data_IF_596676749558
#
_entry.id   IF_596676749558
#
_cell.length_a   1.000
_cell.length_b   1.000
_cell.length_c   1.000
_cell.angle_alpha   90.00
_cell.angle_beta   90.00
_cell.angle_gamma   90.00
#
_symmetry.space_group_name_H-M   'P 1'
#
loop_
_entity.id
_entity.type
_entity.pdbx_description
1 polymer ?
#
# COMPACT_ATOMS: atom_id res chain seq x y z
N UNK A 1 -90.08 4.16 -27.09
CA UNK A 1 -90.60 5.58 -27.58
C UNK A 1 -89.92 5.29 -29.12
N UNK A 2 -90.65 4.88 -29.82
CA UNK A 2 -91.31 5.10 -31.38
C UNK A 2 -90.18 5.32 -32.37
N UNK A 3 -90.26 4.29 -33.19
CA UNK A 3 -90.98 3.90 -34.42
C UNK A 3 -90.15 4.08 -35.93
N UNK A 4 -90.11 3.31 -36.31
CA UNK A 4 -90.67 2.92 -37.52
C UNK A 4 -90.20 3.52 -38.83
N UNK A 5 -89.86 3.14 -40.13
CA UNK A 5 -90.93 2.03 -41.09
C UNK A 5 -89.73 1.82 -42.43
N UNK A 6 -89.70 0.88 -42.75
CA UNK A 6 -90.57 0.39 -43.90
C UNK A 6 -90.36 0.98 -45.16
N UNK A 7 -90.07 0.97 -46.54
CA UNK A 7 -90.45 -0.65 -47.92
C UNK A 7 -89.31 0.13 -48.50
N UNK A 8 -88.84 -1.30 -49.39
CA UNK A 8 -89.53 -2.34 -49.98
C UNK A 8 -89.69 -1.93 -51.85
N UNK A 9 -89.42 -2.73 -52.25
CA UNK A 9 -90.35 -3.09 -53.77
C UNK A 9 -89.45 -2.59 -54.90
N UNK A 10 -88.85 -2.97 -56.10
CA UNK A 10 -89.30 -4.18 -56.50
C UNK A 10 -88.61 -4.41 -58.20
N UNK A 11 -87.96 -5.85 -57.91
CA UNK A 11 -88.09 -6.16 -59.68
C UNK A 11 -87.10 -5.53 -60.65
N UNK A 12 -86.52 -6.48 -61.46
CA UNK A 12 -86.23 -6.80 -62.80
C UNK A 12 -85.48 -7.79 -63.03
N UNK A 13 -85.63 -8.68 -63.61
CA UNK A 13 -84.70 -9.92 -64.26
C UNK A 13 -84.12 -9.43 -65.68
N UNK A 14 -83.06 -10.04 -65.99
CA UNK A 14 -83.03 -11.17 -66.69
C UNK A 14 -81.41 -11.28 -67.08
N UNK A 15 -81.52 -12.78 -67.85
CA UNK A 15 -80.79 -13.73 -67.80
C UNK A 15 -80.25 -13.47 -69.09
N UNK A 16 -78.15 -13.79 -68.84
CA UNK A 16 -77.96 -14.30 -70.49
C UNK A 16 -76.47 -15.03 -69.69
N UNK A 17 -77.20 -16.14 -69.99
CA UNK A 17 -75.62 -17.19 -70.25
C UNK A 17 -74.07 -16.69 -70.80
N UNK A 18 -73.29 -17.36 -70.41
CA UNK A 18 -71.95 -17.60 -71.22
C UNK A 18 -70.64 -17.49 -70.66
N UNK A 19 -69.89 -18.35 -70.13
CA UNK A 19 -68.47 -18.00 -70.20
C UNK A 19 -67.42 -18.45 -68.98
N UNK A 20 -67.61 -19.76 -69.04
CA UNK A 20 -66.23 -20.56 -68.18
C UNK A 20 -64.62 -19.96 -68.62
N UNK A 21 -64.23 -18.98 -68.08
CA UNK A 21 -62.86 -18.87 -68.40
C UNK A 21 -62.15 -19.25 -66.67
N UNK A 22 -61.23 -20.28 -67.16
CA UNK A 22 -60.41 -20.75 -66.27
C UNK A 22 -59.36 -19.35 -65.28
N UNK A 23 -59.51 -19.04 -64.79
CA UNK A 23 -58.12 -17.84 -64.64
C UNK A 23 -57.01 -19.26 -63.56
N UNK A 24 -56.30 -19.92 -63.85
CA UNK A 24 -54.97 -19.87 -63.23
C UNK A 24 -55.03 -18.79 -62.12
N UNK A 25 -54.73 -19.52 -60.62
CA UNK A 25 -54.45 -18.39 -60.26
C UNK A 25 -52.89 -18.54 -59.91
N UNK A 26 -52.54 -17.59 -60.48
CA UNK A 26 -50.95 -17.18 -59.80
C UNK A 26 -50.69 -17.18 -58.58
N UNK A 27 -50.15 -18.35 -57.86
CA UNK A 27 -49.40 -18.05 -56.64
C UNK A 27 -48.82 -16.89 -56.31
N UNK A 28 -49.28 -15.82 -55.97
CA UNK A 28 -48.41 -14.71 -55.59
C UNK A 28 -47.06 -14.84 -54.65
N UNK A 29 -45.95 -15.11 -55.39
CA UNK A 29 -44.54 -15.22 -54.76
C UNK A 29 -44.63 -13.74 -53.88
N UNK A 30 -44.54 -14.05 -52.16
CA UNK A 30 -43.91 -13.28 -52.09
C UNK A 30 -42.50 -12.39 -52.07
N UNK A 31 -43.15 -11.24 -52.47
CA UNK A 31 -41.43 -10.25 -52.79
C UNK A 31 -40.67 -10.11 -51.86
N UNK A 32 -40.11 -10.84 -52.40
CA UNK A 32 -38.50 -10.57 -51.95
C UNK A 32 -38.26 -9.42 -51.08
N UNK A 33 -37.64 -8.85 -49.94
CA UNK A 33 -37.56 -8.18 -49.08
C UNK A 33 -35.93 -7.62 -49.05
N UNK A 34 -35.36 -6.19 -49.82
CA UNK A 34 -34.19 -5.77 -49.73
C UNK A 34 -34.00 -5.69 -48.54
N UNK A 35 -32.66 -6.08 -47.73
CA UNK A 35 -32.17 -5.84 -47.09
C UNK A 35 -30.07 -5.96 -47.03
N UNK A 36 -29.82 -4.64 -45.72
CA UNK A 36 -28.79 -5.43 -45.62
C UNK A 36 -28.19 -6.31 -44.69
N UNK A 37 -27.03 -7.38 -44.87
CA UNK A 37 -26.58 -7.93 -44.04
C UNK A 37 -25.22 -7.94 -43.55
N UNK A 38 -24.60 -8.07 -42.18
CA UNK A 38 -23.34 -8.38 -41.98
C UNK A 38 -22.74 -9.66 -41.35
N UNK A 39 -21.74 -10.14 -41.58
CA UNK A 39 -21.25 -11.20 -41.08
C UNK A 39 -21.02 -10.95 -39.66
N UNK A 40 -21.40 -12.55 -38.88
CA UNK A 40 -20.62 -12.60 -37.99
C UNK A 40 -19.53 -12.89 -37.55
N UNK A 41 -18.17 -12.14 -36.97
CA UNK A 41 -17.10 -12.13 -36.69
C UNK A 41 -16.95 -12.60 -34.97
N UNK A 42 -15.83 -13.19 -34.67
CA UNK A 42 -15.40 -13.62 -33.98
C UNK A 42 -14.36 -11.95 -33.10
N UNK A 43 -14.77 -11.27 -32.21
CA UNK A 43 -14.14 -10.34 -31.29
C UNK A 43 -13.18 -11.03 -30.18
N UNK A 44 -12.08 -10.44 -29.94
CA UNK A 44 -11.32 -10.86 -29.04
C UNK A 44 -12.35 -9.89 -27.70
N UNK A 45 -12.45 -10.20 -26.48
CA UNK A 45 -13.24 -9.77 -25.37
C UNK A 45 -12.04 -9.12 -24.50
N UNK A 46 -12.51 -8.09 -24.27
CA UNK A 46 -11.21 -7.61 -23.07
C UNK A 46 -12.11 -8.09 -21.77
N UNK A 47 -11.44 -8.88 -21.28
CA UNK A 47 -11.31 -9.51 -19.83
C UNK A 47 -10.58 -8.96 -18.56
N UNK A 48 -9.88 -7.63 -19.27
CA UNK A 48 -9.29 -6.61 -18.02
C UNK A 48 -10.21 -6.73 -16.74
N UNK A 49 -9.67 -6.71 -16.07
CA UNK A 49 -10.39 -6.66 -14.54
C UNK A 49 -9.84 -5.47 -13.85
N UNK A 50 -10.37 -4.08 -13.66
CA UNK A 50 -9.88 -2.96 -13.07
C UNK A 50 -9.74 -2.72 -11.75
N UNK A 51 -9.10 -2.38 -11.18
CA UNK A 51 -9.16 -2.23 -9.46
C UNK A 51 -9.12 -0.81 -9.04
N UNK A 52 -9.86 0.03 -8.21
CA UNK A 52 -9.45 1.28 -7.63
C UNK A 52 -8.97 0.69 -6.52
N UNK A 53 -7.62 1.77 -6.08
CA UNK A 53 -7.13 2.24 -4.81
C UNK A 53 -6.60 3.11 -4.73
N UNK A 54 -6.21 3.86 -3.23
CA UNK A 54 -5.63 4.52 -2.83
C UNK A 54 -4.11 4.59 -3.01
N UNK A 55 -3.26 5.36 -3.58
CA UNK A 55 -1.92 5.39 -3.16
C UNK A 55 -1.42 5.82 -1.80
N UNK A 56 -0.68 4.56 -1.16
CA UNK A 56 0.08 4.94 0.20
C UNK A 56 1.19 4.68 0.12
N UNK A 57 1.80 5.70 0.51
CA UNK A 57 3.62 5.68 1.04
C UNK A 57 4.09 4.28 1.77
N UNK A 58 5.07 3.70 0.72
CA UNK A 58 5.60 2.30 1.10
C UNK A 58 5.83 2.19 2.27
N UNK A 59 6.71 3.26 3.60
CA UNK A 59 6.17 3.23 5.06
C UNK A 59 5.91 4.29 5.48
N UNK A 60 5.19 4.68 7.12
CA UNK A 60 4.95 5.85 7.55
C UNK A 60 5.49 5.67 8.97
N UNK A 61 6.18 6.47 9.21
CA UNK A 61 6.32 6.75 10.94
C UNK A 61 6.40 7.84 11.57
N UNK A 62 5.64 7.73 12.69
CA UNK A 62 4.82 8.57 13.57
C UNK A 62 6.24 8.74 14.67
N UNK A 63 6.38 10.05 14.75
CA UNK A 63 7.36 10.75 15.41
C UNK A 63 6.58 11.51 16.77
N UNK A 64 7.21 11.17 18.17
CA UNK A 64 6.56 11.33 18.92
C UNK A 64 8.20 12.43 19.80
N UNK A 65 8.29 13.22 20.44
CA UNK A 65 8.95 13.95 21.49
C UNK A 65 8.81 12.66 22.59
N UNK A 66 10.41 12.34 23.39
CA UNK A 66 10.34 11.27 24.16
C UNK A 66 11.02 12.55 25.70
N UNK A 67 11.03 13.33 25.38
CA UNK A 67 11.09 14.50 26.39
C UNK A 67 9.86 15.63 26.87
N UNK A 68 9.36 16.19 27.75
CA UNK A 68 8.73 17.13 28.08
C UNK A 68 8.92 18.95 27.98
N UNK A 69 8.11 19.43 27.59
CA UNK A 69 8.74 20.73 27.33
C UNK A 69 8.28 21.70 26.12
N UNK A 70 8.60 22.82 25.58
CA UNK A 70 8.18 23.73 24.92
C UNK A 70 8.62 23.54 23.45
N UNK A 71 8.10 23.68 22.82
CA UNK A 71 8.97 23.59 21.19
C UNK A 71 9.61 24.71 21.05
N UNK A 72 10.82 25.12 20.93
CA UNK A 72 11.77 25.99 20.57
C UNK A 72 11.97 26.48 19.07
N UNK A 73 12.25 25.22 18.38
CA UNK A 73 12.32 25.76 17.15
C UNK A 73 11.88 24.43 16.12
N UNK A 74 11.69 24.79 14.73
CA UNK A 74 11.53 23.49 13.97
C UNK A 74 12.41 23.52 12.89
N UNK A 75 12.46 22.85 12.12
CA UNK A 75 13.48 22.35 10.77
C UNK A 75 12.74 23.88 9.73
N UNK A 76 13.79 24.62 9.07
CA UNK A 76 13.32 25.26 8.32
C UNK A 76 13.66 25.03 6.74
N UNK A 77 13.16 24.71 5.85
CA UNK A 77 13.03 24.54 4.71
C UNK A 77 12.83 25.52 3.83
N UNK A 78 13.43 26.31 2.70
CA UNK A 78 13.14 27.60 1.89
C UNK A 78 13.17 28.46 2.97
N UNK A 79 13.55 29.18 3.75
CA UNK A 79 13.10 29.73 4.36
C UNK A 79 12.28 30.22 5.66
N UNK A 80 10.71 29.14 5.42
CA UNK A 80 10.08 28.64 6.64
C UNK A 80 9.99 27.77 7.18
N UNK A 81 8.88 27.59 8.26
CA UNK A 81 9.03 25.99 9.04
C UNK A 81 8.36 25.28 7.95
N UNK A 82 8.98 23.93 8.37
CA UNK A 82 8.71 22.67 7.93
C UNK A 82 7.35 22.55 7.96
N UNK A 83 6.65 21.84 6.91
CA UNK A 83 5.04 22.36 6.48
C UNK A 83 5.13 20.91 6.13
N UNK A 84 3.61 20.61 6.06
CA UNK A 84 3.31 19.17 5.46
C UNK A 84 3.75 19.18 3.86
N UNK A 85 3.92 18.05 3.26
CA UNK A 85 4.38 18.17 2.01
C UNK A 85 5.94 18.47 1.10
N UNK A 86 6.72 18.58 2.78
CA UNK A 86 8.29 18.99 2.20
C UNK A 86 8.92 17.94 2.76
N UNK A 87 9.65 17.38 1.90
CA UNK A 87 10.74 16.66 2.06
C UNK A 87 11.87 16.48 2.92
N UNK A 88 12.13 15.77 4.06
CA UNK A 88 13.14 15.48 4.98
C UNK A 88 14.30 14.74 4.48
N UNK A 89 15.52 15.19 4.74
CA UNK A 89 16.73 14.23 4.97
C UNK A 89 17.02 13.40 6.23
N UNK A 90 17.33 11.41 5.86
CA UNK A 90 17.71 11.20 7.22
C UNK A 90 18.33 11.86 7.99
N UNK A 91 18.54 11.95 9.54
CA UNK A 91 19.28 12.67 10.28
C UNK A 91 18.96 14.00 10.65
N UNK A 92 17.93 14.56 9.92
CA UNK A 92 17.25 16.11 10.42
C UNK A 92 16.80 16.45 11.11
N UNK A 93 16.82 17.22 11.66
CA UNK A 93 16.61 17.66 13.23
C UNK A 93 15.24 18.47 13.16
N UNK A 94 13.64 17.60 13.22
CA UNK A 94 12.80 17.96 12.51
C UNK A 94 12.20 19.12 13.37
N UNK A 95 12.02 19.34 14.73
CA UNK A 95 12.19 20.18 15.85
C UNK A 95 13.14 19.78 17.28
N UNK A 96 12.92 21.38 17.67
CA UNK A 96 13.97 20.83 19.54
C UNK A 96 13.20 21.48 20.24
N UNK A 97 12.99 20.55 21.59
CA UNK A 97 12.26 20.87 22.67
C UNK A 97 13.27 21.73 23.11
N UNK A 98 12.77 22.93 24.59
CA UNK A 98 13.86 24.52 24.90
C UNK A 98 14.74 23.26 25.73
N UNK A 99 16.12 23.47 25.16
CA UNK A 99 17.33 22.80 25.96
C UNK A 99 17.41 23.42 27.59
N UNK A 100 17.76 24.41 27.58
CA UNK A 100 18.36 24.77 28.78
C UNK A 100 18.25 24.04 30.02
N UNK A 101 17.23 23.67 29.98
CA UNK A 101 16.93 22.80 31.96
C UNK A 101 17.99 21.57 31.62
N UNK A 102 17.83 20.81 30.30
CA UNK A 102 18.52 19.73 29.84
C UNK A 102 19.71 19.80 29.74
N UNK A 103 20.29 21.11 29.45
CA UNK A 103 21.75 21.04 29.56
C UNK A 103 22.21 21.81 30.90
N UNK A 104 21.61 22.09 31.86
CA UNK A 104 22.02 22.35 32.90
C UNK A 104 21.96 20.87 33.37
N UNK A 105 20.76 20.31 33.38
CA UNK A 105 21.41 18.55 34.08
C UNK A 105 22.40 17.80 33.46
N UNK A 106 22.71 17.98 32.15
CA UNK A 106 23.65 17.29 31.98
C UNK A 106 25.08 17.69 32.60
N UNK A 107 25.38 19.28 32.59
CA UNK A 107 26.41 20.14 33.10
C UNK A 107 26.73 19.48 34.72
N UNK A 108 25.43 19.83 35.34
CA UNK A 108 25.78 18.62 36.36
C UNK A 108 26.02 17.52 36.90
N UNK A 109 25.71 16.58 36.36
CA UNK A 109 26.06 15.44 36.30
C UNK A 109 27.50 15.26 35.77
N UNK A 110 27.72 15.52 34.84
CA UNK A 110 29.70 15.95 34.03
C UNK A 110 30.23 16.49 35.49
N UNK A 111 30.04 17.37 35.94
CA UNK A 111 30.63 17.78 37.03
C UNK A 111 30.89 16.78 38.49
N UNK A 112 29.46 16.02 38.52
CA UNK A 112 29.28 14.90 39.51
C UNK A 112 30.81 13.88 39.10
N UNK A 113 30.76 13.66 37.43
CA UNK A 113 31.69 12.62 37.54
C UNK A 113 33.09 13.23 37.38
N UNK A 114 33.07 14.34 37.02
CA UNK A 114 34.72 14.68 37.14
C UNK A 114 34.69 14.55 38.53
N UNK A 115 34.20 14.94 39.70
CA UNK A 115 34.71 15.56 40.81
C UNK A 115 34.57 13.72 41.68
N UNK A 116 34.49 12.99 40.97
CA UNK A 116 33.96 11.20 41.25
C UNK A 116 35.57 10.72 40.60
N UNK A 117 35.97 11.17 39.63
CA UNK A 117 37.21 10.83 39.08
C UNK A 117 38.00 11.43 39.68
N UNK A 118 38.27 12.40 40.07
CA UNK A 118 39.16 12.80 41.30
C UNK A 118 39.36 12.14 42.77
N UNK A 119 38.18 12.08 43.04
CA UNK A 119 37.90 11.34 44.44
C UNK A 119 38.96 9.88 44.37
N UNK A 120 38.52 9.49 42.75
CA UNK A 120 39.63 8.28 42.91
C UNK A 120 40.78 8.31 42.49
N UNK A 121 41.21 9.56 42.02
CA UNK A 121 43.00 9.63 41.93
C UNK A 121 43.55 9.99 43.52
N UNK A 122 42.23 10.90 44.12
CA UNK A 122 43.12 10.95 45.33
C UNK A 122 43.52 9.25 46.30
N UNK A 123 42.42 8.37 46.26
CA UNK A 123 41.89 6.93 46.66
C UNK A 123 43.37 6.36 46.27
N UNK A 124 43.67 6.21 45.02
CA UNK A 124 44.93 5.79 44.44
C UNK A 124 46.20 6.10 44.96
N UNK A 125 46.38 7.57 45.47
CA UNK A 125 48.04 8.46 45.60
C UNK A 125 47.51 7.53 46.97
N UNK A 126 46.54 7.69 48.14
CA UNK A 126 46.74 7.16 49.35
C UNK A 126 47.16 6.00 49.40
N UNK A 127 46.60 4.76 48.45
CA UNK A 127 46.76 3.38 48.11
C UNK A 127 48.44 3.84 48.12
N UNK A 128 49.14 4.03 47.01
CA UNK A 128 50.08 4.32 46.75
C UNK A 128 51.43 4.62 48.07
N UNK A 129 50.63 5.58 48.88
CA UNK A 129 51.54 5.85 49.93
C UNK A 129 51.57 5.08 51.20
N UNK A 130 50.50 4.19 51.12
CA UNK A 130 50.73 3.11 52.25
C UNK A 130 51.31 2.13 51.91
N UNK A 131 51.62 1.61 50.31
CA UNK A 131 52.17 0.67 49.71
C UNK A 131 53.68 0.53 49.75
N UNK A 132 53.83 2.10 49.95
CA UNK A 132 55.11 2.59 50.16
C UNK A 132 55.76 2.71 51.59
N UNK A 133 54.89 2.58 52.79
CA UNK A 133 55.44 1.90 53.77
C UNK A 133 55.12 0.79 54.20
N UNK A 134 54.27 0.12 53.91
CA UNK A 134 54.14 -1.77 53.69
C UNK A 134 55.35 -1.92 53.04
N UNK A 135 56.07 -1.81 51.92
CA UNK A 135 57.47 -2.18 51.87
C UNK A 135 58.45 -1.85 52.20
N UNK A 136 58.70 -0.83 53.11
CA UNK A 136 59.66 -0.28 54.27
C UNK A 136 59.54 -1.74 55.24
N UNK A 137 58.30 -1.77 56.06
CA UNK A 137 57.92 -2.51 57.09
C UNK A 137 57.84 -4.46 57.16
N UNK A 138 58.17 -4.59 55.72
CA UNK A 138 58.18 -5.96 54.78
C UNK A 138 59.94 -5.81 54.88
N UNK A 139 60.67 -5.38 54.38
CA UNK A 139 62.07 -5.19 54.33
C UNK A 139 62.41 -5.01 55.96
N UNK A 140 62.11 -4.12 57.04
CA UNK A 140 62.46 -4.24 57.93
C UNK A 140 62.05 -5.88 59.02
N UNK A 141 61.07 -6.14 58.87
CA UNK A 141 60.53 -7.17 59.33
C UNK A 141 61.30 -8.79 58.70
N UNK A 142 61.64 -8.75 57.49
CA UNK A 142 62.66 -9.99 56.87
C UNK A 142 63.79 -9.94 57.88
N UNK A 143 64.83 -8.34 58.15
CA UNK A 143 65.94 -8.58 58.80
C UNK A 143 65.76 -8.58 60.08
N UNK A 144 64.51 -8.21 60.49
CA UNK A 144 64.49 -8.75 61.81
C UNK A 144 64.87 -10.07 62.19
N UNK A 145 63.66 -11.08 61.71
CA UNK A 145 63.99 -12.48 61.12
C UNK A 145 65.35 -13.42 60.79
N UNK A 146 65.61 -12.27 59.65
CA UNK A 146 67.12 -13.15 59.58
C UNK A 146 68.24 -12.76 61.31
N UNK A 147 68.27 -11.70 61.52
CA UNK A 147 68.76 -11.25 62.58
C UNK A 147 68.49 -12.58 64.16
N UNK A 148 67.03 -12.57 64.26
CA UNK A 148 66.64 -13.15 65.16
C UNK A 148 67.12 -14.89 65.18
N UNK A 149 67.02 -15.23 63.77
CA UNK A 149 67.62 -16.80 63.33
C UNK A 149 68.90 -16.75 64.18
N UNK A 150 69.69 -15.55 63.39
CA UNK A 150 71.24 -15.88 63.88
C UNK A 150 71.27 -15.24 65.56
N UNK A 151 70.80 -15.25 66.49
CA UNK A 151 70.61 -15.17 67.81
C UNK A 151 71.03 -13.94 68.06
N UNK A 152 70.79 -12.12 67.14
CA UNK A 152 71.21 -11.51 67.29
C UNK A 152 70.17 -10.31 67.61
N UNK A 153 68.80 -10.57 67.68
CA UNK A 153 68.04 -10.09 68.02
C UNK A 153 67.30 -10.53 68.96
N UNK A 154 66.30 -9.36 69.87
CA UNK A 154 65.56 -10.35 71.04
C UNK A 154 64.26 -9.96 70.71
N UNK A 155 63.52 -11.15 71.24
CA UNK A 155 61.99 -11.78 70.81
C UNK A 155 61.20 -10.55 70.73
N UNK A 156 61.41 -9.75 72.00
CA UNK A 156 60.50 -8.30 71.85
C UNK A 156 60.24 -7.99 70.44
N UNK A 157 61.53 -7.46 70.18
CA UNK A 157 61.73 -6.35 69.15
C UNK A 157 61.48 -7.03 67.50
N UNK A 158 61.71 -8.72 67.40
CA UNK A 158 60.77 -9.38 66.49
C UNK A 158 59.65 -9.59 66.32
N UNK A 159 59.00 -9.60 67.43
CA UNK A 159 57.63 -9.55 67.57
C UNK A 159 56.61 -8.34 67.12
N UNK A 160 57.76 -6.88 67.38
CA UNK A 160 57.09 -5.49 66.98
C UNK A 160 57.58 -5.55 65.56
N UNK A 161 58.49 -6.27 65.33
CA UNK A 161 58.71 -5.86 63.40
C UNK A 161 58.00 -6.30 62.76
N UNK A 162 57.49 -7.71 63.23
CA UNK A 162 56.15 -8.76 62.64
C UNK A 162 55.01 -7.79 62.63
N UNK A 163 54.59 -7.37 64.46
CA UNK A 163 53.43 -6.79 64.80
C UNK A 163 52.60 -5.04 63.54
N UNK A 164 54.64 -4.42 63.63
CA UNK A 164 54.18 -3.60 62.48
C UNK A 164 53.69 -3.98 61.02
N UNK A 165 54.31 -5.36 60.64
CA UNK A 165 53.83 -5.98 59.34
C UNK A 165 53.25 -6.02 59.24
N UNK A 166 51.82 -6.73 59.87
CA UNK A 166 50.78 -7.08 59.73
C UNK A 166 49.68 -5.33 59.99
N UNK A 167 49.82 -4.97 60.70
CA UNK A 167 49.34 -3.39 60.98
C UNK A 167 49.20 -3.18 59.56
N UNK A 168 50.79 -2.71 58.93
CA UNK A 168 50.82 -1.93 57.76
C UNK A 168 50.18 -2.76 56.67
N UNK A 169 50.10 -4.05 56.12
CA UNK A 169 49.60 -4.62 55.32
C UNK A 169 47.63 -4.63 55.69
N UNK A 170 47.44 -4.34 56.89
CA UNK A 170 45.91 -4.34 56.84
C UNK A 170 45.23 -2.86 56.71
N UNK A 171 46.48 -1.86 56.50
CA UNK A 171 46.72 -0.57 56.07
C UNK A 171 46.25 -0.46 54.21
N UNK A 172 46.99 -1.54 54.02
CA UNK A 172 47.08 -1.47 52.42
C UNK A 172 45.87 -2.07 51.95
N UNK A 173 45.10 -3.21 52.86
CA UNK A 173 43.77 -3.81 52.49
C UNK A 173 42.51 -3.06 52.09
N UNK A 174 42.98 -2.13 53.22
CA UNK A 174 41.56 -1.25 53.82
C UNK A 174 41.71 0.06 52.75
N UNK A 175 42.97 0.37 52.14
CA UNK A 175 43.10 1.58 51.32
C UNK A 175 42.98 1.30 49.83
N UNK A 176 43.43 -0.45 49.09
CA UNK A 176 42.35 -0.89 48.42
C UNK A 176 40.67 -0.81 48.16
N UNK A 177 40.36 -1.20 49.27
CA UNK A 177 38.95 -0.86 49.27
C UNK A 177 38.24 0.45 49.78
N UNK A 178 39.09 1.16 49.82
CA UNK A 178 38.57 2.67 49.71
C UNK A 178 38.65 2.77 48.06
N UNK A 179 39.80 2.21 47.41
CA UNK A 179 39.57 2.76 45.83
C UNK A 179 38.74 1.83 45.19
N UNK A 180 38.38 0.94 45.42
CA UNK A 180 37.39 -0.38 45.10
C UNK A 180 35.97 0.85 45.26
N UNK A 181 36.00 1.11 46.50
CA UNK A 181 34.59 2.29 46.69
C UNK A 181 34.56 3.39 45.72
N UNK A 182 35.55 4.54 45.45
CA UNK A 182 35.84 5.41 44.68
C UNK A 182 35.71 5.21 43.47
N UNK A 183 36.09 3.82 42.77
CA UNK A 183 35.94 3.55 41.47
C UNK A 183 33.98 3.00 41.05
N UNK A 184 33.52 2.50 42.29
CA UNK A 184 32.01 2.36 42.00
C UNK A 184 31.31 3.31 41.91
N UNK A 185 31.65 4.84 42.87
CA UNK A 185 31.23 5.82 42.82
C UNK A 185 31.29 6.40 41.27
N UNK A 186 32.50 6.13 40.90
CA UNK A 186 32.65 6.84 39.51
C UNK A 186 32.27 6.11 38.35
N UNK A 187 31.86 4.91 38.30
CA UNK A 187 31.07 4.30 37.67
C UNK A 187 29.52 4.87 37.28
N UNK A 188 29.31 4.71 39.14
CA UNK A 188 27.65 5.20 39.01
C UNK A 188 27.44 6.89 38.58
N UNK A 189 28.59 7.68 38.93
CA UNK A 189 28.25 9.13 38.41
C UNK A 189 28.68 9.13 36.68
N UNK A 190 29.42 8.20 36.05
CA UNK A 190 29.13 8.43 34.52
C UNK A 190 28.13 7.39 34.06
N UNK A 191 27.26 6.55 34.71
CA UNK A 191 25.89 6.25 34.09
C UNK A 191 24.92 6.95 34.33
N UNK A 192 25.05 7.98 35.20
CA UNK A 192 24.01 9.09 35.51
C UNK A 192 24.52 10.10 34.43
N UNK A 193 25.51 10.43 33.97
CA UNK A 193 26.20 11.41 32.96
C UNK A 193 25.96 10.83 31.70
N UNK A 194 25.22 9.73 31.22
CA UNK A 194 25.00 8.96 29.85
C UNK A 194 23.54 9.43 29.95
N UNK A 195 22.90 8.63 31.29
CA UNK A 195 21.65 8.94 31.04
C UNK A 195 21.10 10.61 31.06
N UNK A 196 21.95 11.58 31.42
CA UNK A 196 21.76 12.69 31.14
C UNK A 196 21.69 13.05 29.89
N UNK A 197 22.94 13.13 29.40
CA UNK A 197 23.15 12.81 27.71
C UNK A 197 22.52 12.18 26.85
N UNK A 198 21.46 11.59 27.33
CA UNK A 198 20.93 10.59 26.46
C UNK A 198 19.53 11.60 25.95
N UNK A 199 18.97 11.82 27.62
CA UNK A 199 17.79 12.56 27.86
C UNK A 199 18.18 14.54 26.82
N UNK A 200 18.87 14.63 27.09
CA UNK A 200 19.43 15.76 26.24
C UNK A 200 19.24 15.70 24.96
N UNK A 201 20.07 14.60 24.12
CA UNK A 201 19.88 14.25 22.98
C UNK A 201 18.34 13.93 22.70
N UNK A 202 17.69 13.30 23.22
CA UNK A 202 15.95 13.57 23.04
C UNK A 202 15.17 14.44 22.79
N UNK A 203 16.22 15.77 23.40
CA UNK A 203 15.30 17.36 23.17
C UNK A 203 15.67 17.44 21.78
N UNK A 204 15.91 16.52 20.72
CA UNK A 204 15.98 16.91 19.50
C UNK A 204 15.59 15.99 18.29
N UNK A 205 14.34 15.90 17.78
CA UNK A 205 13.38 15.33 17.27
C UNK A 205 14.13 14.95 15.76
N UNK A 206 14.75 13.85 15.81
CA UNK A 206 15.62 13.52 14.50
C UNK A 206 14.85 12.70 13.74
N UNK A 207 14.89 13.05 12.31
CA UNK A 207 14.06 12.07 10.95
C UNK A 207 15.10 10.70 11.00
N UNK A 208 14.24 9.84 11.10
CA UNK A 208 15.06 7.93 10.98
C UNK A 208 15.19 7.94 9.61
N UNK A 209 14.91 8.03 8.63
CA UNK A 209 14.93 7.85 7.62
C UNK A 209 14.22 9.41 6.28
N UNK A 210 15.03 9.33 5.13
CA UNK A 210 14.73 10.64 4.36
C UNK A 210 13.17 10.07 4.09
N UNK A 211 11.92 11.07 4.00
CA UNK A 211 10.74 11.17 3.64
C UNK A 211 9.84 12.41 3.41
N UNK A 212 9.08 12.66 3.19
CA UNK A 212 8.09 13.52 2.79
C UNK A 212 7.32 13.59 4.35
N UNK A 213 6.74 15.20 4.81
CA UNK A 213 6.07 15.15 5.81
C UNK A 213 4.57 15.18 5.50
N UNK A 214 4.02 13.86 6.08
CA UNK A 214 2.85 14.04 5.52
C UNK A 214 2.13 14.77 6.41
N UNK A 215 1.75 15.10 7.84
CA UNK A 215 1.37 15.85 8.85
C UNK A 215 2.36 16.70 9.91
N UNK A 216 2.14 17.31 10.02
CA UNK A 216 2.28 18.28 11.81
C UNK A 216 1.43 19.07 12.30
N UNK A 217 1.69 18.19 13.86
CA UNK A 217 0.99 18.30 14.47
C UNK A 217 1.69 19.32 15.56
N UNK A 218 2.79 20.10 15.58
CA UNK A 218 3.47 20.95 16.62
C UNK A 218 3.91 22.22 15.85
N UNK A 219 3.88 23.04 16.32
CA UNK A 219 4.48 24.54 16.26
C UNK A 219 5.40 25.33 17.70
N UNK A 220 6.33 26.04 17.56
CA UNK A 220 7.07 26.95 17.88
C UNK A 220 6.17 27.58 18.83
N UNK A 221 6.41 27.51 20.57
CA UNK A 221 5.75 27.43 21.77
C UNK A 221 4.84 26.43 22.06
N UNK A 222 4.47 25.61 21.62
CA UNK A 222 3.67 24.27 21.57
C UNK A 222 4.42 23.47 23.04
N UNK A 223 3.67 23.18 24.19
CA UNK A 223 4.22 22.47 25.28
C UNK A 223 3.62 20.92 24.31
N UNK A 224 4.33 20.49 24.73
CA UNK A 224 4.71 18.76 24.54
C UNK A 224 5.16 17.70 25.81
N UNK A 225 4.13 16.63 25.51
CA UNK A 225 4.81 15.89 26.35
C UNK A 225 5.60 14.89 25.88
N UNK A 226 5.77 13.21 26.84
CA UNK A 226 6.22 12.48 26.37
C UNK A 226 5.31 11.53 25.19
N UNK A 227 5.77 11.07 24.15
CA UNK A 227 4.98 10.26 23.48
C UNK A 227 3.91 11.18 22.85
N UNK A 228 3.79 12.47 22.64
CA UNK A 228 3.26 13.12 22.05
C UNK A 228 3.52 13.24 20.66
N UNK A 229 2.41 12.79 19.28
CA UNK A 229 2.84 12.76 18.32
C UNK A 229 2.95 13.92 17.64
N UNK A 230 4.14 14.41 16.98
CA UNK A 230 4.61 15.56 16.64
C UNK A 230 4.79 16.11 15.00
N UNK A 231 4.94 14.87 14.45
CA UNK A 231 5.10 14.72 12.58
C UNK A 231 4.84 13.12 12.61
N UNK A 232 4.20 13.11 11.05
CA UNK A 232 3.72 11.55 10.49
C UNK A 232 4.71 11.88 9.50
N UNK A 233 6.14 11.35 8.98
CA UNK A 233 6.65 11.13 7.99
C UNK A 233 6.50 9.62 7.07
N UNK A 234 6.22 10.14 5.78
CA UNK A 234 6.12 8.71 4.80
C UNK A 234 7.27 8.63 3.59
N UNK A 235 7.70 7.17 3.57
CA UNK A 235 8.95 7.11 2.36
C UNK A 235 7.98 7.20 1.06
N UNK A 236 8.36 8.51 0.23
CA UNK A 236 7.17 8.27 -1.01
C UNK A 236 8.11 8.03 -2.12
N UNK A 237 8.94 7.68 -2.23
CA UNK A 237 10.44 7.11 -2.87
C UNK A 237 9.59 5.84 -3.97
N UNK A 238 8.64 4.84 -3.11
CA UNK A 238 8.05 3.88 -4.02
C UNK A 238 6.63 3.88 -2.82
N UNK A 239 4.97 4.59 -3.67
CA UNK A 239 4.26 4.43 -3.30
C UNK A 239 3.64 2.86 -3.86
N UNK A 240 2.82 2.30 -2.59
CA UNK A 240 1.92 1.49 -3.04
C UNK A 240 0.35 1.34 -3.13
N UNK A 241 -0.40 0.39 -3.85
CA UNK A 241 -1.75 0.42 -3.96
C UNK A 241 -2.13 -0.77 -3.72
N UNK A 242 -3.09 -1.11 -2.16
CA UNK A 242 -3.91 -2.15 -2.49
C UNK A 242 -5.13 -2.25 -2.57
N UNK A 243 -5.73 -3.76 -3.17
CA UNK A 243 -6.86 -4.20 -3.36
C UNK A 243 -7.19 -5.41 -3.41
N UNK A 244 -8.48 -5.50 -3.23
CA UNK A 244 -8.77 -6.81 -2.97
C UNK A 244 -9.34 -7.63 -4.33
N UNK A 245 -8.68 -8.81 -4.08
CA UNK A 245 -8.89 -9.94 -5.34
C UNK A 245 -9.83 -11.18 -5.08
N UNK A 246 -10.54 -11.56 -5.52
CA UNK A 246 -11.45 -12.68 -5.29
C UNK A 246 -10.16 -14.35 -5.42
N UNK A 247 -10.48 -15.14 -4.84
CA UNK A 247 -9.53 -16.37 -4.96
C UNK A 247 -9.84 -17.23 -6.56
N UNK A 248 -10.40 -16.91 -7.22
CA UNK A 248 -10.07 -17.40 -8.49
C UNK A 248 -9.14 -16.71 -9.52
N UNK A 249 -8.88 -14.92 -9.22
CA UNK A 249 -7.71 -15.03 -9.86
C UNK A 249 -6.38 -14.69 -8.55
N UNK A 250 -6.66 -14.57 -7.71
CA UNK A 250 -5.22 -14.38 -6.43
C UNK A 250 -4.39 -15.75 -6.80
N UNK A 251 -4.70 -17.20 -6.98
CA UNK A 251 -4.17 -18.40 -7.17
C UNK A 251 -3.38 -17.90 -8.50
N UNK A 252 -3.49 -16.95 -9.01
CA UNK A 252 -2.65 -17.33 -10.48
C UNK A 252 -2.04 -15.65 -10.43
N UNK A 253 -1.87 -15.09 -9.30
CA UNK A 253 -1.00 -14.03 -9.38
C UNK A 253 0.08 -14.35 -8.70
N UNK A 254 1.46 -13.99 -9.08
CA UNK A 254 2.81 -14.48 -9.02
C UNK A 254 3.48 -12.84 -8.17
N UNK A 255 4.03 -12.68 -7.23
CA UNK A 255 5.04 -11.88 -6.58
C UNK A 255 6.14 -11.51 -7.51
N UNK A 256 6.39 -10.09 -7.82
CA UNK A 256 6.95 -9.43 -9.08
C UNK A 256 6.32 -9.29 -10.20
N UNK A 257 5.33 -9.75 -10.33
CA UNK A 257 4.37 -8.80 -11.90
C UNK A 257 4.26 -7.81 -11.69
N UNK A 258 4.42 -7.79 -12.92
CA UNK A 258 4.09 -6.16 -13.21
C UNK A 258 2.88 -6.13 -13.68
N UNK A 259 2.01 -4.91 -13.73
CA UNK A 259 0.64 -4.23 -14.11
C UNK A 259 1.04 -3.21 -14.55
N UNK A 260 0.01 -2.55 -15.00
CA UNK A 260 -0.18 -1.24 -15.90
C UNK A 260 -1.15 -0.42 -14.74
N UNK A 261 -0.52 0.45 -14.45
CA UNK A 261 -1.23 1.17 -13.17
C UNK A 261 -1.61 2.68 -13.95
N UNK A 262 -2.74 3.54 -13.93
CA UNK A 262 -3.24 4.31 -14.12
C UNK A 262 -3.71 5.45 -13.08
N UNK A 263 -3.18 6.30 -12.80
CA UNK A 263 -3.54 7.49 -11.88
C UNK A 263 -4.44 8.02 -12.32
N UNK A 264 -5.49 8.69 -11.74
CA UNK A 264 -6.13 9.57 -12.02
C UNK A 264 -5.81 11.22 -12.42
N UNK A 265 -5.18 11.70 -11.33
CA UNK A 265 -4.04 12.57 -11.88
C UNK A 265 -3.68 13.08 -12.99
N UNK A 266 -2.92 12.28 -13.58
CA UNK A 266 -1.98 11.65 -15.10
C UNK A 266 -2.74 10.43 -15.53
N UNK A 267 -3.94 11.26 -16.30
CA UNK A 267 -4.74 9.46 -16.93
C UNK A 267 -3.81 10.04 -18.31
N UNK A 268 -2.77 10.69 -18.81
CA UNK A 268 -1.72 9.92 -20.11
C UNK A 268 -0.82 9.19 -19.55
N UNK A 269 -0.55 8.65 -18.56
CA UNK A 269 0.80 8.67 -17.95
C UNK A 269 0.19 7.10 -17.31
N UNK A 270 0.95 5.81 -18.01
CA UNK A 270 0.95 4.66 -17.39
C UNK A 270 2.20 4.39 -16.69
N UNK A 271 1.87 4.37 -15.10
CA UNK A 271 3.23 3.26 -14.21
C UNK A 271 2.91 2.25 -14.28
N UNK A 272 4.18 1.38 -13.84
CA UNK A 272 4.29 0.01 -13.88
C UNK A 272 4.27 -0.01 -12.10
N UNK A 273 3.48 -1.01 -12.02
CA UNK A 273 3.27 -1.37 -10.57
C UNK A 273 3.71 -3.02 -10.40
N UNK A 274 4.13 -3.06 -9.80
CA UNK A 274 4.98 -4.58 -9.70
C UNK A 274 4.07 -5.36 -8.43
N UNK A 275 3.52 -6.30 -8.29
CA UNK A 275 3.40 -7.29 -7.09
C UNK A 275 4.43 -7.32 -5.97
N UNK A 276 4.04 -7.21 -4.66
CA UNK A 276 5.05 -6.61 -3.82
C UNK A 276 4.77 -8.20 -2.89
N UNK A 277 2.92 -8.29 -2.30
CA UNK A 277 2.79 -8.71 -1.27
C UNK A 277 1.19 -9.64 -1.82
N UNK A 278 1.22 -10.45 -1.67
CA UNK A 278 -0.25 -11.04 -1.47
C UNK A 278 -0.67 -11.56 -0.30
N UNK A 279 -1.69 -11.48 0.25
CA UNK A 279 -2.39 -12.12 1.75
C UNK A 279 -2.10 -13.17 1.34
N UNK A 280 -2.24 -13.79 2.25
CA UNK A 280 -1.96 -15.11 2.70
C UNK A 280 -3.40 -15.97 3.17
N UNK A 281 -4.01 -15.11 3.90
CA UNK A 281 -6.17 -14.88 3.81
C UNK A 281 -6.46 -14.01 3.57
N UNK A 282 -7.71 -14.68 3.32
CA UNK A 282 -9.10 -13.12 2.72
C UNK A 282 -9.21 -12.81 3.61
N UNK A 283 -9.66 -11.84 3.64
CA UNK A 283 -10.46 -10.53 4.36
C UNK A 283 -11.98 -11.14 5.27
N UNK A 284 -12.09 -11.51 5.88
CA UNK A 284 -13.26 -12.06 6.47
C UNK A 284 -14.80 -11.40 6.43
N UNK A 285 -14.72 -9.94 6.01
CA UNK A 285 -15.60 -9.22 6.08
C UNK A 285 -16.23 -9.33 4.20
N UNK A 286 -14.93 -9.32 4.06
CA UNK A 286 -15.34 -9.26 2.33
C UNK A 286 -15.21 -10.34 1.12
N UNK A 287 -14.03 -11.71 2.14
CA UNK A 287 -14.15 -12.55 1.48
C UNK A 287 -12.92 -12.04 0.08
N UNK A 288 -12.39 -11.28 -0.12
CA UNK A 288 -11.17 -10.90 -0.96
C UNK A 288 -9.39 -10.76 -0.20
N UNK A 289 -8.75 -11.67 -1.08
CA UNK A 289 -7.54 -11.37 -0.85
C UNK A 289 -6.73 -9.85 -0.87
N UNK A 290 -6.03 -9.53 -0.54
CA UNK A 290 -5.23 -7.84 -0.59
C UNK A 290 -4.17 -8.52 -1.00
N UNK A 291 -4.30 -7.94 -1.89
CA UNK A 291 -3.03 -7.62 -3.17
C UNK A 291 -2.20 -6.13 -2.83
N UNK A 292 -1.25 -6.14 -2.64
CA UNK A 292 -0.44 -4.72 -2.99
C UNK A 292 0.72 -5.15 -3.72
N UNK A 293 0.92 -3.52 -4.40
CA UNK A 293 1.49 -3.04 -5.63
C UNK A 293 2.20 -2.33 -5.16
N UNK A 294 3.21 -2.12 -5.67
CA UNK A 294 4.54 -1.24 -5.67
C UNK A 294 5.29 -0.31 -6.42
N UNK A 295 4.86 0.77 -6.67
CA UNK A 295 5.27 1.82 -8.13
C UNK A 295 6.53 3.03 -7.67
N UNK A 296 7.87 2.58 -8.95
CA UNK A 296 8.39 3.40 -8.49
C UNK A 296 7.70 5.35 -8.75
N UNK A 297 8.13 5.74 -8.04
CA UNK A 297 8.17 7.50 -7.59
C UNK A 297 9.66 7.81 -7.52
N UNK A 298 10.32 8.04 -8.23
CA UNK A 298 11.46 8.81 -8.38
C UNK A 298 11.58 9.98 -8.66
N UNK A 299 10.62 10.23 -9.18
CA UNK A 299 10.48 11.86 -10.08
C UNK A 299 9.46 12.68 -8.48
N UNK A 300 8.77 11.73 -7.61
CA UNK A 300 8.25 12.43 -6.30
C UNK A 300 6.69 12.85 -6.86
N UNK A 301 6.20 12.72 -8.28
CA UNK A 301 4.76 13.06 -8.89
C UNK A 301 3.76 12.45 -8.33
N UNK A 302 3.68 10.88 -7.57
CA UNK A 302 2.95 10.72 -7.10
C UNK A 302 2.62 10.43 -5.45
N UNK A 303 1.82 11.76 -5.09
CA UNK A 303 1.05 11.98 -3.76
C UNK A 303 0.37 10.93 -2.61
N UNK A 304 0.79 10.42 -1.67
CA UNK A 304 -0.54 9.85 -0.88
C UNK A 304 -1.80 10.48 -0.89
N UNK A 305 -2.92 9.44 -0.53
CA UNK A 305 -3.93 10.23 -1.19
C UNK A 305 -4.82 10.27 -2.72
N UNK A 306 -3.58 10.06 -3.53
CA UNK A 306 -4.13 9.51 -5.09
C UNK A 306 -4.91 8.53 -5.37
N UNK A 307 -5.71 8.84 -6.21
CA UNK A 307 -6.75 7.15 -7.00
C UNK A 307 -5.88 7.26 -7.88
N UNK A 308 -5.83 5.43 -8.20
CA UNK A 308 -5.59 4.72 -9.50
C UNK A 308 -6.09 3.90 -9.41
N UNK A 309 -5.89 3.10 -11.16
CA UNK A 309 -6.85 2.09 -11.28
C UNK A 309 -5.46 1.00 -11.66
N UNK A 310 -5.43 -0.52 -11.77
CA UNK A 310 -4.96 -1.11 -11.65
C UNK A 310 -5.54 -2.15 -12.52
N UNK A 311 -4.87 -2.05 -13.90
CA UNK A 311 -5.81 -3.31 -14.95
C UNK A 311 -4.77 -4.69 -15.20
N UNK A 312 -5.33 -5.49 -14.16
CA UNK A 312 -5.13 -6.83 -14.13
C UNK A 312 -6.10 -7.88 -15.83
N UNK A 313 -4.96 -8.33 -16.14
CA UNK A 313 -5.64 -8.94 -17.49
C UNK A 313 -5.96 -10.16 -16.91
N UNK A 314 -7.52 -10.39 -17.52
CA UNK A 314 -8.37 -11.65 -17.19
C UNK A 314 -7.62 -12.70 -17.82
N UNK A 315 -7.53 -13.54 -17.01
CA UNK A 315 -6.60 -15.19 -17.47
C UNK A 315 -7.51 -15.93 -18.24
N UNK A 316 -8.71 -15.66 -18.70
CA UNK A 316 -9.08 -16.03 -19.98
C UNK A 316 -8.76 -15.63 -21.36
N UNK A 317 -7.67 -16.14 -21.68
CA UNK A 317 -6.73 -15.90 -22.71
C UNK A 317 -7.45 -16.10 -23.86
N UNK A 318 -8.29 -15.27 -24.63
CA UNK A 318 -8.52 -15.02 -26.20
C UNK A 318 -9.57 -15.50 -26.34
N UNK A 319 -11.06 -15.37 -25.51
CA UNK A 319 -12.03 -15.70 -25.63
C UNK A 319 -12.46 -14.64 -26.53
N UNK A 320 -12.69 -16.00 -28.03
CA UNK A 320 -13.58 -14.94 -29.28
C UNK A 320 -14.80 -15.40 -29.10
N UNK A 321 -15.56 -14.27 -29.01
CA UNK A 321 -17.16 -14.44 -29.25
C UNK A 321 -17.36 -13.55 -30.29
N UNK A 322 -18.78 -14.73 -30.97
CA UNK A 322 -19.25 -14.41 -31.41
C UNK A 322 -19.51 -12.14 -31.31
N UNK A 323 -20.04 -11.52 -32.57
CA UNK A 323 -19.82 -10.22 -32.76
C UNK A 323 -21.14 -9.72 -33.72
N UNK A 324 -21.99 -8.92 -33.60
CA UNK A 324 -22.79 -8.06 -33.86
C UNK A 324 -22.87 -6.75 -34.21
N UNK A 325 -23.00 -6.26 -35.41
CA UNK A 325 -22.85 -4.49 -35.11
C UNK A 325 -24.47 -4.50 -33.96
N UNK A 326 -24.30 -3.71 -33.87
CA UNK A 326 -24.92 -3.04 -32.68
C UNK A 326 -26.59 -2.45 -33.70
N UNK A 327 -26.58 -2.04 -35.34
CA UNK A 327 -27.75 -2.38 -35.68
C UNK A 327 -28.70 -3.39 -36.28
N UNK A 328 -28.41 -4.69 -35.98
CA UNK A 328 -28.42 -5.82 -36.25
C UNK A 328 -29.80 -6.17 -35.38
N UNK A 329 -29.31 -5.33 -34.16
CA UNK A 329 -30.46 -6.21 -33.29
C UNK A 329 -31.49 -5.29 -33.21
N UNK A 330 -32.43 -6.27 -32.39
CA UNK A 330 -33.91 -6.05 -32.19
C UNK A 330 -34.49 -6.11 -30.83
N UNK A 331 -34.42 -5.28 -29.63
CA UNK A 331 -34.47 -4.89 -28.38
C UNK A 331 -35.46 -6.26 -28.09
N UNK A 332 -35.73 -6.84 -27.24
CA UNK A 332 -36.49 -7.14 -25.92
C UNK A 332 -36.73 -6.35 -25.04
N UNK A 333 -38.17 -5.79 -25.09
CA UNK A 333 -39.19 -5.53 -24.47
C UNK A 333 -38.60 -5.78 -22.93
N UNK A 334 -38.54 -7.45 -22.47
CA UNK A 334 -38.89 -7.74 -21.19
C UNK A 334 -37.33 -8.55 -20.83
N UNK A 335 -36.19 -8.74 -21.69
CA UNK A 335 -35.35 -8.69 -20.84
C UNK A 335 -33.89 -7.67 -21.60
N UNK A 336 -32.96 -7.44 -20.75
CA UNK A 336 -31.91 -6.04 -21.45
C UNK A 336 -30.72 -7.28 -21.41
N UNK A 337 -30.50 -8.19 -21.50
CA UNK A 337 -29.70 -8.96 -21.63
C UNK A 337 -29.97 -9.71 -22.95
N UNK A 338 -31.29 -10.08 -23.57
CA UNK A 338 -31.48 -10.77 -24.63
C UNK A 338 -31.50 -9.70 -25.40
N UNK A 339 -32.05 -9.77 -27.11
CA UNK A 339 -32.31 -9.20 -27.96
C UNK A 339 -32.85 -10.49 -29.46
N UNK A 340 -33.37 -10.35 -30.25
CA UNK A 340 -33.61 -11.01 -31.58
C UNK A 340 -32.80 -10.50 -32.53
N UNK A 341 -32.36 -10.99 -33.08
CA UNK A 341 -31.76 -10.78 -34.20
C UNK A 341 -32.40 -11.57 -36.13
N UNK A 342 -32.51 -10.61 -36.97
CA UNK A 342 -32.15 -12.29 -38.23
C UNK A 342 -31.51 -12.48 -38.38
N UNK A 343 -31.33 -14.19 -38.75
CA UNK A 343 -30.05 -14.76 -39.89
C UNK A 343 -30.40 -15.08 -40.85
N UNK A 344 -29.91 -14.76 -41.83
CA UNK A 344 -29.86 -15.47 -43.34
C UNK A 344 -29.96 -16.78 -43.45
N UNK A 345 -30.44 -17.46 -43.57
CA UNK A 345 -30.67 -18.94 -43.84
C UNK A 345 -30.87 -19.13 -45.51
N UNK A 346 -30.22 -20.45 -46.19
CA UNK A 346 -30.67 -20.80 -47.12
C UNK A 346 -29.85 -20.57 -48.56
N UNK A 347 -30.11 -20.91 -49.45
CA UNK A 347 -29.00 -20.89 -50.75
C UNK A 347 -29.49 -20.17 -51.77
N UNK A 348 -28.33 -19.42 -52.79
CA UNK A 348 -28.47 -18.62 -53.39
C UNK A 348 -30.08 -18.70 -54.35
N UNK A 349 -30.58 -18.37 -54.26
CA UNK A 349 -32.60 -18.29 -54.90
C UNK A 349 -33.12 -17.73 -54.09
N UNK A 350 -32.97 -18.68 -53.09
CA UNK A 350 -34.16 -18.53 -51.34
C UNK A 350 -33.51 -18.28 -50.39
N UNK A 351 -33.49 -16.96 -50.27
CA UNK A 351 -33.00 -16.75 -48.68
C UNK A 351 -34.22 -16.18 -47.79
N UNK A 352 -33.87 -16.83 -46.50
CA UNK A 352 -35.04 -16.70 -45.80
C UNK A 352 -34.43 -15.84 -44.64
N UNK A 353 -35.29 -15.09 -44.13
CA UNK A 353 -34.82 -14.27 -42.49
C UNK A 353 -35.55 -14.83 -41.35
N UNK A 354 -34.72 -15.29 -40.77
CA UNK A 354 -35.35 -16.39 -39.28
C UNK A 354 -35.13 -15.41 -38.34
N UNK A 355 -36.03 -15.36 -37.48
CA UNK A 355 -35.62 -14.58 -36.15
C UNK A 355 -35.33 -15.22 -35.19
N UNK A 356 -34.09 -15.07 -34.72
CA UNK A 356 -33.52 -15.68 -33.49
C UNK A 356 -33.09 -14.99 -32.11
N UNK A 357 -33.53 -15.37 -31.06
CA UNK A 357 -33.10 -14.59 -29.74
C UNK A 357 -32.04 -15.11 -29.44
N UNK A 358 -30.85 -14.18 -28.98
CA UNK A 358 -29.61 -14.25 -29.08
C UNK A 358 -29.11 -13.68 -27.29
N UNK A 359 -28.35 -14.08 -27.22
CA UNK A 359 -27.87 -13.59 -25.01
C UNK A 359 -26.91 -12.50 -25.58
N UNK A 360 -27.24 -11.84 -24.67
CA UNK A 360 -25.95 -10.72 -25.58
C UNK A 360 -24.72 -10.44 -24.58
N UNK A 361 -23.53 -10.04 -24.64
CA UNK A 361 -22.16 -10.12 -23.87
C UNK A 361 -22.15 -8.30 -24.07
N UNK A 362 -20.82 -8.02 -23.77
CA UNK A 362 -20.59 -6.89 -23.95
C UNK A 362 -20.11 -6.07 -25.43
N UNK A 363 -19.92 -4.89 -24.99
CA UNK A 363 -20.01 -3.90 -26.56
C UNK A 363 -18.37 -4.10 -26.66
N UNK A 364 -17.96 -4.58 -27.91
CA UNK A 364 -16.66 -4.65 -28.38
C UNK A 364 -16.79 -3.47 -29.74
N UNK A 365 -15.92 -2.16 -29.51
CA UNK A 365 -16.42 -0.81 -30.13
C UNK A 365 -17.57 -0.79 -30.51
N UNK A 366 -17.74 -0.86 -31.71
CA UNK A 366 -19.35 -0.93 -32.41
C UNK A 366 -20.00 -1.81 -32.71
N UNK A 367 -19.74 -2.71 -31.98
CA UNK A 367 -20.21 -4.83 -32.06
C UNK A 367 -20.35 -5.11 -30.41
N UNK A 368 -21.26 -5.73 -30.28
CA UNK A 368 -21.84 -6.69 -29.07
C UNK A 368 -21.73 -7.76 -29.64
N UNK A 369 -21.05 -8.23 -28.88
CA UNK A 369 -20.61 -9.76 -28.41
C UNK A 369 -21.84 -10.41 -27.74
N UNK A 370 -21.88 -11.90 -28.35
CA UNK A 370 -22.87 -12.59 -28.23
C UNK A 370 -22.46 -14.02 -27.74
N UNK A 371 -23.48 -14.08 -26.24
CA UNK A 371 -23.13 -15.47 -25.35
C UNK A 371 -23.24 -16.73 -25.74
N UNK A 372 -24.33 -16.62 -26.52
CA UNK A 372 -25.18 -17.62 -27.32
C UNK A 372 -26.39 -17.33 -28.26
N UNK A 373 -26.52 -18.44 -29.23
CA UNK A 373 -27.65 -18.04 -30.04
C UNK A 373 -27.02 -17.64 -31.59
N UNK A 374 -25.80 -17.28 -31.48
CA UNK A 374 -24.91 -17.43 -33.21
C UNK A 374 -23.80 -17.55 -33.21
N UNK A 375 -23.38 -18.59 -34.18
CA UNK A 375 -21.88 -18.65 -34.62
C UNK A 375 -21.48 -17.99 -35.74
N UNK A 376 -19.95 -18.04 -35.68
CA UNK A 376 -19.01 -17.29 -35.83
C UNK A 376 -19.11 -17.42 -37.93
N UNK A 377 -19.52 -16.69 -38.99
CA UNK A 377 -19.75 -16.90 -40.18
C UNK A 377 -21.21 -16.79 -41.09
N UNK A 378 -21.94 -16.86 -39.47
CA UNK A 378 -23.49 -16.82 -39.99
C UNK A 378 -23.74 -14.71 -40.75
N UNK A 379 -24.77 -14.72 -41.33
CA UNK A 379 -25.36 -13.13 -42.14
C UNK A 379 -26.21 -12.96 -40.84
N UNK A 380 -26.40 -11.98 -40.89
CA UNK A 380 -27.17 -11.38 -40.01
C UNK A 380 -28.02 -9.44 -40.40
N UNK A 381 -28.88 -9.70 -40.47
CA UNK A 381 -29.58 -8.44 -41.09
C UNK A 381 -29.07 -7.14 -40.17
N UNK A 382 -28.60 -6.47 -40.93
CA UNK A 382 -28.55 -4.92 -40.27
C UNK A 382 -29.22 -3.79 -40.60
N UNK A 383 -29.80 -3.58 -42.28
CA UNK A 383 -30.39 -2.96 -42.68
C UNK A 383 -31.86 -3.33 -43.02
N UNK A 384 -33.17 -2.76 -43.32
CA UNK A 384 -34.23 -3.03 -43.51
C UNK A 384 -34.98 -3.87 -43.14
N UNK A 385 -35.10 -4.13 -41.56
CA UNK A 385 -35.57 -5.27 -40.84
C UNK A 385 -36.81 -4.95 -40.22
N UNK A 386 -37.42 -3.50 -40.29
CA UNK A 386 -38.65 -2.70 -39.43
C UNK A 386 -39.95 -3.99 -40.33
N UNK A 387 -39.52 -4.42 -41.79
CA UNK A 387 -40.64 -5.08 -42.65
C UNK A 387 -40.68 -6.65 -42.37
N UNK A 388 -39.62 -6.99 -41.83
CA UNK A 388 -39.35 -8.17 -41.96
C UNK A 388 -40.43 -9.25 -40.75
N UNK A 389 -41.07 -10.40 -40.89
CA UNK A 389 -41.20 -11.23 -39.97
C UNK A 389 -40.25 -12.76 -40.33
N UNK A 390 -40.69 -13.48 -39.61
CA UNK A 390 -40.53 -14.45 -39.47
C UNK A 390 -40.39 -15.67 -40.64
N UNK A 391 -39.25 -15.87 -40.73
CA UNK A 391 -39.30 -17.08 -42.62
C UNK A 391 -39.73 -16.03 -43.36
N UNK A 392 -39.91 -14.39 -43.68
CA UNK A 392 -39.51 -13.79 -44.75
C UNK A 392 -38.66 -13.98 -46.08
N UNK A 393 -39.04 -13.68 -46.98
CA UNK A 393 -38.47 -14.06 -47.97
C UNK A 393 -37.37 -12.86 -48.33
N UNK A 394 -35.84 -12.68 -48.50
CA UNK A 394 -34.81 -11.28 -48.61
C UNK A 394 -34.21 -11.37 -49.84
N UNK A 395 -34.00 -10.49 -50.11
CA UNK A 395 -32.97 -10.28 -51.19
C UNK A 395 -31.68 -9.11 -50.65
N UNK A 396 -30.31 -10.14 -50.50
CA UNK A 396 -29.76 -9.29 -49.70
C UNK A 396 -28.75 -8.06 -50.78
N UNK A 397 -28.61 -6.99 -50.39
CA UNK A 397 -28.64 -6.11 -51.14
C UNK A 397 -26.97 -5.63 -50.96
N UNK A 398 -26.39 -5.29 -51.39
CA UNK A 398 -24.67 -4.94 -51.14
C UNK A 398 -24.90 -3.63 -50.57
#
# INVERSE_FOLDING_TARGET
>A
MHTNCVAAILAGGLLVLSGCRDTKSQANVPAAISVQTAAVEAVAVDTTNRYSATLEPDSTVEMAFKVDGYVESLLKVGGRNVQAGDFVAKGAVLARVRQSDYRAGLDASRAQALQSAEGLKVATWQLSQVEAIYTKASLDAERATALYQEKALTKPDYDAARAQLDSTRAQVEAARKNVEVQRNLLESAKAQERSSTITFDDTALVAPMSAVVLEKRVEPGTLVGRGAPAFRLGNVSTVRMAFGVPDTLVTRMALGVVFPVQVDAFPDNLFQGRIREIAAAADPATGLYRVEVAIANLKQQLKAGMMGKVSVPGFQADVRLPAVPATALLRSPSDPNAASVFVVEGESGKMLAQLRTIRLGQFAGSRITVLAGLKEGEQVVTGGKQNLVDGALIRVVK
#
